data_IF_280388352242
#
_entry.id   IF_280388352242
#
_cell.length_a   1.000
_cell.length_b   1.000
_cell.length_c   1.000
_cell.angle_alpha   90.00
_cell.angle_beta   90.00
_cell.angle_gamma   90.00
#
_symmetry.space_group_name_H-M   'P 1'
#
loop_
_entity.id
_entity.type
_entity.pdbx_description
1 polymer ?
#
# COMPACT_ATOMS: atom_id res chain seq x y z
N UNK A 1 4.46 24.74 39.57
CA UNK A 1 3.79 25.73 38.80
C UNK A 1 3.06 24.88 37.48
N UNK A 2 1.63 24.92 37.71
CA UNK A 2 0.79 24.14 36.41
C UNK A 2 0.65 25.09 35.69
N UNK A 3 0.50 24.41 34.39
CA UNK A 3 -0.06 24.75 33.51
C UNK A 3 -1.65 24.16 32.97
N UNK A 4 -2.42 24.92 32.62
CA UNK A 4 -3.58 24.60 32.85
C UNK A 4 -4.14 23.78 31.81
N UNK A 5 -5.11 23.25 32.19
CA UNK A 5 -6.26 22.21 31.56
C UNK A 5 -7.53 22.59 31.45
N UNK A 6 -8.22 22.63 30.18
CA UNK A 6 -9.74 23.34 29.90
C UNK A 6 -9.62 24.61 29.02
N UNK A 7 -9.64 24.46 28.06
CA UNK A 7 -11.05 25.41 27.20
C UNK A 7 -10.22 25.60 25.81
N UNK A 8 -11.20 24.28 24.95
CA UNK A 8 -12.30 24.73 23.47
C UNK A 8 -13.04 23.54 23.57
N UNK A 9 -14.40 23.38 24.07
CA UNK A 9 -15.09 22.31 23.35
C UNK A 9 -15.42 23.45 22.08
N UNK A 10 -15.27 23.58 20.72
CA UNK A 10 -16.50 23.81 19.39
C UNK A 10 -16.96 22.44 19.09
N UNK A 11 -18.49 22.70 19.30
CA UNK A 11 -19.38 22.69 18.63
C UNK A 11 -19.59 20.96 17.46
N UNK A 12 -20.12 20.36 17.82
CA UNK A 12 -20.50 18.93 16.61
C UNK A 12 -21.01 19.63 15.48
N UNK A 13 -20.59 19.95 14.58
CA UNK A 13 -22.11 19.80 12.94
C UNK A 13 -21.24 18.65 12.49
N UNK A 14 -22.04 16.74 12.84
CA UNK A 14 -21.97 15.83 11.37
C UNK A 14 -22.90 16.35 10.49
N UNK A 15 -22.62 15.85 9.25
CA UNK A 15 -22.96 15.59 7.62
C UNK A 15 -22.73 17.09 6.88
N UNK A 16 -21.30 16.66 6.41
CA UNK A 16 -21.27 17.07 4.87
C UNK A 16 -21.47 15.83 4.23
N UNK A 17 -22.91 15.79 4.00
CA UNK A 17 -23.30 14.50 2.90
C UNK A 17 -22.95 15.59 1.54
N UNK A 18 -21.97 14.39 0.62
CA UNK A 18 -22.15 15.06 -0.72
C UNK A 18 -21.61 16.32 -1.17
N UNK A 19 -20.78 16.62 -1.04
CA UNK A 19 -19.79 17.66 -1.63
C UNK A 19 -18.80 16.80 -2.65
N UNK A 20 -19.06 17.20 -3.94
CA UNK A 20 -18.07 16.51 -4.70
C UNK A 20 -16.84 16.41 -4.44
N UNK A 21 -15.97 16.11 -4.57
CA UNK A 21 -14.83 15.77 -3.90
C UNK A 21 -13.62 15.91 -5.37
N UNK A 22 -13.82 16.91 -6.08
CA UNK A 22 -13.27 17.52 -7.30
C UNK A 22 -12.23 18.02 -7.03
N UNK A 23 -11.19 16.77 -6.04
CA UNK A 23 -9.83 17.07 -5.61
C UNK A 23 -8.78 16.08 -6.12
N UNK A 24 -8.39 16.69 -7.24
CA UNK A 24 -7.30 15.99 -8.16
C UNK A 24 -6.01 15.88 -6.68
N UNK A 25 -6.31 16.62 -5.84
CA UNK A 25 -5.22 16.54 -4.97
C UNK A 25 -4.87 15.31 -4.07
N UNK A 26 -6.14 14.65 -3.97
CA UNK A 26 -6.50 13.18 -3.55
C UNK A 26 -6.07 11.91 -4.45
N UNK A 27 -6.34 12.56 -5.73
CA UNK A 27 -5.42 11.34 -7.07
C UNK A 27 -3.87 11.52 -6.86
N UNK A 28 -3.40 12.85 -6.97
CA UNK A 28 -1.96 13.34 -6.84
C UNK A 28 -1.62 12.62 -5.56
N UNK A 29 -2.00 12.53 -4.71
CA UNK A 29 -1.54 12.19 -3.04
C UNK A 29 -1.36 10.10 -2.76
N UNK A 30 -2.22 9.92 -3.71
CA UNK A 30 -1.94 8.44 -3.34
C UNK A 30 -2.22 7.29 -4.57
N UNK A 31 -1.96 7.69 -5.93
CA UNK A 31 -1.86 6.92 -6.84
C UNK A 31 -0.56 6.09 -6.54
N UNK A 32 -0.52 4.84 -6.54
CA UNK A 32 0.66 3.52 -6.26
C UNK A 32 1.05 4.04 -7.51
N UNK A 33 2.44 3.51 -7.47
CA UNK A 33 3.37 3.42 -9.13
C UNK A 33 3.09 2.19 -9.43
N UNK A 34 1.78 2.10 -10.05
CA UNK A 34 1.27 0.70 -10.90
C UNK A 34 2.48 0.60 -11.70
N UNK A 35 2.91 1.24 -12.75
CA UNK A 35 4.27 0.92 -13.29
C UNK A 35 5.41 -0.10 -12.68
N UNK A 36 5.56 0.55 -11.42
CA UNK A 36 6.70 0.03 -10.77
C UNK A 36 6.01 -1.69 -10.19
N UNK A 37 5.11 -1.51 -9.78
CA UNK A 37 4.15 -2.48 -9.21
C UNK A 37 4.13 -3.58 -10.18
N UNK A 38 4.06 -3.25 -11.52
CA UNK A 38 3.50 -4.50 -12.70
C UNK A 38 4.97 -4.64 -12.94
N UNK A 39 6.02 -3.94 -13.02
CA UNK A 39 7.38 -4.13 -13.22
C UNK A 39 8.05 -5.70 -12.66
N UNK A 40 7.81 -5.02 -11.01
CA UNK A 40 7.38 -6.10 -9.84
C UNK A 40 6.78 -7.49 -9.87
N UNK A 41 6.21 -7.04 -10.94
CA UNK A 41 5.04 -8.75 -10.99
C UNK A 41 5.88 -9.49 -11.75
N UNK A 42 6.54 -9.12 -12.89
CA UNK A 42 7.12 -9.70 -13.83
C UNK A 42 8.21 -10.61 -13.06
N UNK A 43 8.93 -9.75 -12.53
CA UNK A 43 10.33 -9.64 -12.03
C UNK A 43 9.76 -11.11 -10.70
N UNK A 44 8.92 -11.36 -10.16
CA UNK A 44 8.50 -11.90 -9.01
C UNK A 44 7.97 -12.98 -9.89
N UNK A 45 7.15 -13.26 -10.60
CA UNK A 45 6.28 -14.48 -11.33
C UNK A 45 7.89 -15.12 -12.10
N UNK A 46 8.74 -14.31 -12.63
CA UNK A 46 9.72 -14.90 -13.46
C UNK A 46 11.15 -15.55 -12.28
N UNK A 47 11.16 -15.05 -10.83
CA UNK A 47 12.24 -15.38 -10.13
C UNK A 47 11.14 -15.30 -8.65
N UNK A 48 10.51 -15.94 -7.99
CA UNK A 48 10.14 -15.67 -6.84
C UNK A 48 10.96 -15.60 -5.58
N UNK A 49 12.29 -16.02 -5.26
CA UNK A 49 13.24 -15.82 -4.58
C UNK A 49 13.07 -14.31 -4.25
N UNK A 50 13.33 -13.76 -5.58
CA UNK A 50 13.26 -11.93 -5.32
C UNK A 50 12.43 -11.72 -4.58
N UNK A 51 11.47 -12.07 -4.40
CA UNK A 51 10.60 -11.33 -3.77
C UNK A 51 11.00 -11.20 -2.33
N UNK A 52 11.31 -11.94 -1.78
CA UNK A 52 12.17 -12.39 -0.09
C UNK A 52 13.27 -10.91 -0.09
N UNK A 53 13.63 -10.64 -0.87
CA UNK A 53 14.58 -9.14 -0.45
C UNK A 53 13.45 -7.78 -0.98
N UNK A 54 14.01 -6.93 0.31
CA UNK A 54 13.17 -5.85 0.61
C UNK A 54 12.99 -4.91 -0.47
N UNK A 55 11.93 -4.19 -1.03
CA UNK A 55 12.13 -2.91 -1.58
C UNK A 55 13.14 -1.90 -0.89
N UNK A 56 14.37 -1.20 -1.84
CA UNK A 56 15.03 0.18 -1.20
C UNK A 56 13.91 0.98 -1.14
N UNK A 57 14.32 1.33 0.15
CA UNK A 57 13.16 2.16 0.74
C UNK A 57 13.05 3.88 -0.19
N UNK A 58 13.98 4.42 -1.40
CA UNK A 58 14.18 5.65 -1.91
C UNK A 58 12.69 4.97 -3.06
N UNK A 59 12.79 3.38 -3.27
CA UNK A 59 11.71 3.68 -4.48
C UNK A 59 10.67 2.93 -3.88
N UNK A 60 10.32 2.52 -2.59
CA UNK A 60 9.01 1.77 -2.14
C UNK A 60 7.99 2.80 -1.40
N UNK A 61 6.98 2.06 -1.50
CA UNK A 61 5.58 3.05 -1.31
C UNK A 61 4.91 1.78 -0.81
N UNK A 62 4.03 2.38 -0.10
CA UNK A 62 3.59 0.90 1.14
C UNK A 62 2.62 -0.09 0.13
N UNK A 63 1.95 0.17 -1.00
CA UNK A 63 1.44 -0.50 -1.58
C UNK A 63 2.30 -1.23 -2.99
N UNK A 64 2.93 -1.07 -3.14
CA UNK A 64 4.18 -1.72 -3.91
C UNK A 64 4.81 -3.04 -2.86
N UNK A 65 5.07 -2.51 -1.29
CA UNK A 65 5.42 -3.27 -0.13
C UNK A 65 4.71 -4.24 0.03
N UNK A 66 3.49 -4.10 0.00
CA UNK A 66 1.97 -5.10 0.20
C UNK A 66 2.26 -5.87 -1.11
N UNK A 67 2.27 -5.76 -2.01
CA UNK A 67 2.35 -6.09 -3.66
C UNK A 67 3.49 -7.41 -3.38
N UNK A 68 4.87 -6.61 -2.82
CA UNK A 68 5.87 -7.93 -2.97
C UNK A 68 5.18 -8.81 -1.64
N UNK A 69 5.11 -8.15 -0.27
CA UNK A 69 5.11 -9.12 0.63
C UNK A 69 4.06 -10.11 -0.09
N UNK A 70 3.14 -10.47 -0.69
CA UNK A 70 2.15 -11.35 -1.32
C UNK A 70 3.02 -12.38 -2.06
N UNK A 71 3.89 -11.76 -2.80
CA UNK A 71 4.69 -12.86 -3.87
C UNK A 71 5.41 -13.39 -2.64
N UNK A 72 6.34 -13.06 -1.77
CA UNK A 72 7.15 -13.49 -0.62
C UNK A 72 6.55 -14.64 -0.21
N UNK A 73 5.39 -14.65 0.53
CA UNK A 73 4.68 -15.43 1.03
C UNK A 73 4.40 -16.62 0.07
N UNK A 74 3.18 -16.35 -0.88
CA UNK A 74 2.98 -17.69 -1.95
C UNK A 74 4.15 -17.96 -2.56
N UNK A 75 5.08 -17.44 -2.63
CA UNK A 75 6.08 -17.87 -3.73
C UNK A 75 6.24 -18.45 -5.34
N UNK A 76 6.31 -19.48 -6.11
CA UNK A 76 6.14 -19.10 -7.46
C UNK A 76 4.02 -19.71 -7.53
N UNK A 77 3.48 -19.13 -8.17
CA UNK A 77 2.54 -19.95 -8.47
C UNK A 77 1.96 -21.21 -8.92
N UNK A 78 3.32 -22.34 -9.51
CA UNK A 78 3.03 -23.40 -9.23
C UNK A 78 2.89 -23.99 -7.83
N UNK A 79 2.87 -23.27 -6.76
CA UNK A 79 3.00 -23.61 -5.28
C UNK A 79 1.49 -22.97 -4.80
N UNK A 80 0.73 -22.81 -5.51
CA UNK A 80 -0.79 -22.39 -5.23
C UNK A 80 -1.33 -23.74 -5.75
N UNK A 81 -1.01 -24.71 -6.45
CA UNK A 81 -1.78 -25.94 -7.30
C UNK A 81 -1.61 -26.65 -6.40
N UNK A 82 -2.42 -27.39 -5.84
CA UNK A 82 -1.93 -28.99 -5.03
C UNK A 82 -1.50 -29.44 -5.85
N UNK A 83 -0.29 -30.33 -5.20
CA UNK A 83 0.41 -31.32 -5.69
C UNK A 83 1.36 -30.54 -7.22
N UNK A 84 1.29 -29.55 -7.39
CA UNK A 84 2.91 -29.44 -8.37
C UNK A 84 4.16 -29.21 -7.18
N UNK A 85 5.16 -29.24 -7.57
CA UNK A 85 6.61 -29.14 -6.82
C UNK A 85 6.58 -27.90 -7.11
N UNK A 86 7.07 -26.99 -6.01
CA UNK A 86 7.42 -25.71 -5.79
C UNK A 86 8.83 -25.23 -6.42
#
# INVERSE_FOLDING_TARGET
MQFNILSLLAVAAPLALAAPVDDDSLVARQLPNIGAILSDHNKYVANPAEAKVPIPAAENDPVREGHRQVHAALGSAAALVPGMPA
#
